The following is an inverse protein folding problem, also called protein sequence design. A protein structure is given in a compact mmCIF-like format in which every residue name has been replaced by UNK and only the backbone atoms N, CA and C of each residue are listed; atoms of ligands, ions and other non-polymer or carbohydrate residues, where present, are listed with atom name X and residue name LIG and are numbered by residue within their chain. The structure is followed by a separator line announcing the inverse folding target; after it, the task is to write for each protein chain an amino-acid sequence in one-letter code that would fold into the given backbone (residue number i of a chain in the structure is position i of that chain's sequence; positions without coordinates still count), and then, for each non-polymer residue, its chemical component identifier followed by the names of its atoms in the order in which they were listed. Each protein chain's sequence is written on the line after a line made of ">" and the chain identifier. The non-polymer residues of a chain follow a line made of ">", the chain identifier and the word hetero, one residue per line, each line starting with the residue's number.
data_IF_788308604910
#
_entry.id   IF_788308604910
#
_cell.length_a   1.000
_cell.length_b   1.000
_cell.length_c   1.000
_cell.angle_alpha   90.00
_cell.angle_beta   90.00
_cell.angle_gamma   90.00
#
_symmetry.space_group_name_H-M   'P 1'
#
loop_
_entity.id
_entity.type
_entity.pdbx_description
1 polymer ?
#
# COMPACT_ATOMS: atom_id res chain seq x y z
N UNK A 1 1.91 38.84 14.52
CA UNK A 1 2.01 37.79 15.08
C UNK A 1 1.64 36.63 14.39
N UNK A 2 2.36 35.77 13.73
CA UNK A 2 1.81 34.77 13.03
C UNK A 2 1.45 33.64 14.06
N UNK A 3 -0.22 33.07 13.89
CA UNK A 3 -0.36 32.29 14.72
C UNK A 3 0.16 30.57 13.97
N UNK A 4 0.92 30.24 14.60
CA UNK A 4 1.38 28.77 14.29
C UNK A 4 0.22 28.23 14.49
N UNK A 5 0.20 27.57 13.12
CA UNK A 5 -1.22 26.44 13.43
C UNK A 5 -0.91 24.69 13.34
N UNK A 6 -0.36 24.43 14.96
CA UNK A 6 -0.51 23.24 15.13
C UNK A 6 -1.19 22.39 14.83
N UNK A 7 -0.93 21.65 13.24
CA UNK A 7 -1.79 20.97 12.80
C UNK A 7 -1.43 19.36 13.32
N UNK A 8 -2.59 19.12 14.42
CA UNK A 8 -2.39 17.81 14.85
C UNK A 8 -2.71 16.65 14.02
N UNK A 9 -1.38 15.94 14.51
CA UNK A 9 -1.94 14.89 12.79
C UNK A 9 -2.81 13.92 13.65
N UNK A 10 -3.99 13.74 13.20
CA UNK A 10 -4.84 12.68 13.34
C UNK A 10 -4.33 11.23 13.26
N UNK A 11 -3.06 10.64 13.69
CA UNK A 11 -2.94 9.47 13.71
C UNK A 11 -4.02 8.23 13.53
N UNK A 12 -5.11 8.09 13.55
CA UNK A 12 -6.35 7.26 13.34
C UNK A 12 -6.09 6.48 11.93
N UNK A 13 -5.52 6.18 10.97
CA UNK A 13 -5.58 5.00 10.38
C UNK A 13 -6.28 3.78 10.69
N UNK A 14 -7.82 3.32 10.63
CA UNK A 14 -8.41 2.55 11.14
C UNK A 14 -8.27 1.25 10.38
N UNK A 15 -6.83 -0.02 11.18
CA UNK A 15 -6.80 -0.87 9.98
C UNK A 15 -7.98 -1.99 10.83
N UNK A 16 -8.30 -2.72 9.60
CA UNK A 16 -9.25 -4.19 9.24
C UNK A 16 -8.70 -5.14 8.07
N UNK A 17 -8.74 -6.36 8.85
CA UNK A 17 -8.50 -7.46 8.22
C UNK A 17 -9.36 -8.43 7.33
N UNK A 18 -9.45 -8.55 6.06
CA UNK A 18 -10.43 -9.06 5.42
C UNK A 18 -10.22 -9.79 4.52
N UNK A 19 -10.54 -10.98 4.68
CA UNK A 19 -10.50 -12.20 3.48
C UNK A 19 -9.04 -12.62 2.98
N UNK A 20 -8.07 -12.17 4.24
CA UNK A 20 -6.97 -12.44 3.69
C UNK A 20 -5.90 -11.52 2.95
N UNK A 21 -6.25 -9.88 3.28
CA UNK A 21 -5.92 -8.80 3.35
C UNK A 21 -6.48 -7.53 4.40
N UNK A 22 -5.36 -7.01 4.45
CA UNK A 22 -4.76 -6.07 5.59
C UNK A 22 -5.80 -4.57 4.69
N UNK A 23 -6.72 -4.08 5.23
CA UNK A 23 -7.01 -2.53 4.83
C UNK A 23 -7.55 -1.48 5.88
N UNK A 24 -6.93 0.03 5.04
CA UNK A 24 -7.06 1.48 6.07
C UNK A 24 -8.21 1.96 5.60
N UNK A 25 -8.98 2.11 6.87
CA UNK A 25 -9.67 3.12 6.58
C UNK A 25 -8.69 4.22 6.64
N UNK A 26 -9.11 5.29 6.33
CA UNK A 26 -8.42 6.62 6.41
C UNK A 26 -9.18 8.21 5.61
N UNK A 27 -10.12 8.23 6.05
CA UNK A 27 -10.93 9.84 5.48
C UNK A 27 -10.49 11.24 5.40
N UNK A 28 -9.87 11.67 4.60
CA UNK A 28 -9.32 12.99 4.82
C UNK A 28 -8.09 13.35 5.22
N UNK A 29 -7.30 12.13 5.76
CA UNK A 29 -5.95 11.85 6.09
C UNK A 29 -5.04 12.07 4.95
N UNK A 30 -3.91 13.24 4.68
CA UNK A 30 -2.56 12.97 4.04
C UNK A 30 -2.12 12.19 4.09
N UNK A 31 -1.79 11.00 3.05
CA UNK A 31 -0.88 10.06 2.86
C UNK A 31 0.73 10.86 2.56
N UNK A 32 1.59 10.55 3.19
CA UNK A 32 3.11 10.83 2.43
C UNK A 32 2.63 10.32 1.23
N UNK A 33 3.03 11.18 -0.08
CA UNK A 33 3.38 11.08 -1.47
C UNK A 33 4.85 10.62 -1.33
N UNK A 34 5.64 9.96 -0.65
CA UNK A 34 6.34 9.52 -0.81
C UNK A 34 7.17 8.24 -1.41
N UNK A 35 8.55 8.58 -2.66
CA UNK A 35 8.99 7.67 -3.20
C UNK A 35 9.12 6.20 -1.89
N UNK A 36 8.79 4.86 -2.12
CA UNK A 36 9.75 4.08 -1.49
C UNK A 36 10.49 2.94 -2.25
N UNK A 37 11.05 2.25 -1.19
CA UNK A 37 12.39 1.55 -1.91
C UNK A 37 11.67 0.30 -1.43
N UNK A 38 11.45 -0.93 -2.84
CA UNK A 38 10.19 -1.70 -3.04
C UNK A 38 10.85 -2.99 -3.65
N UNK A 39 11.36 -4.14 -3.17
CA UNK A 39 12.42 -5.04 -4.52
C UNK A 39 13.49 -4.09 -4.62
N UNK A 40 14.16 -4.16 -6.00
CA UNK A 40 14.65 -3.53 -6.94
C UNK A 40 14.26 -2.27 -7.52
N UNK A 41 13.15 -1.94 -7.31
CA UNK A 41 12.68 -0.60 -7.96
C UNK A 41 12.04 0.51 -7.04
N UNK A 42 11.90 1.52 -6.99
CA UNK A 42 11.59 2.69 -6.54
C UNK A 42 10.40 2.71 -6.82
N UNK A 43 9.39 2.45 -6.13
CA UNK A 43 7.75 2.67 -6.41
C UNK A 43 7.25 4.25 -6.06
N UNK A 44 6.69 4.89 -7.18
CA UNK A 44 6.07 6.36 -6.51
C UNK A 44 4.79 6.22 -6.62
N UNK A 45 4.39 7.03 -6.30
CA UNK A 45 2.62 7.37 -5.48
C UNK A 45 2.08 7.54 -7.13
N UNK A 46 0.99 6.69 -7.76
CA UNK A 46 0.68 6.54 -8.70
C UNK A 46 0.93 5.49 -9.63
N UNK A 47 2.27 5.15 -9.59
CA UNK A 47 2.46 3.79 -9.86
C UNK A 47 1.58 2.47 -9.37
N UNK A 48 1.56 1.47 -10.60
CA UNK A 48 0.49 0.36 -10.32
C UNK A 48 1.61 -0.70 -10.21
N UNK A 49 0.75 -1.64 -9.61
CA UNK A 49 1.41 -3.01 -9.32
C UNK A 49 0.03 -3.93 -9.01
N UNK A 50 0.45 -5.30 -9.89
CA UNK A 50 -0.35 -6.69 -9.65
C UNK A 50 0.33 -7.42 -8.94
N UNK A 51 1.20 -7.65 -9.07
CA UNK A 51 1.67 -8.79 -7.93
C UNK A 51 3.14 -7.95 -7.28
N UNK A 52 3.13 -8.57 -5.70
CA UNK A 52 4.05 -8.86 -4.84
C UNK A 52 4.35 -10.12 -4.39
N UNK A 53 5.72 -10.21 -4.46
CA UNK A 53 6.09 -11.38 -4.12
C UNK A 53 6.31 -13.06 -4.97
N UNK A 54 7.41 -13.71 -5.08
CA UNK A 54 7.79 -14.37 -6.03
C UNK A 54 7.10 -15.88 -5.28
N UNK A 55 6.75 -16.16 -4.50
CA UNK A 55 6.52 -17.63 -4.12
C UNK A 55 5.15 -17.23 -3.90
N UNK A 56 4.33 -18.57 -3.96
CA UNK A 56 2.88 -18.59 -3.80
C UNK A 56 2.65 -18.34 -2.21
N UNK A 57 3.03 -19.20 -1.14
CA UNK A 57 3.11 -18.64 0.42
C UNK A 57 3.80 -17.26 0.41
N UNK A 58 4.08 -16.12 0.31
CA UNK A 58 4.58 -15.12 0.88
C UNK A 58 4.39 -14.34 -0.73
N UNK A 59 3.45 -14.19 -1.53
CA UNK A 59 3.33 -13.66 -2.88
C UNK A 59 1.41 -13.10 -2.38
N UNK A 60 1.61 -11.48 -2.44
CA UNK A 60 0.07 -10.85 -2.81
C UNK A 60 0.01 -10.76 -4.30
N UNK A 61 -1.46 -11.02 -4.90
CA UNK A 61 -1.53 -10.73 -5.97
C UNK A 61 -3.07 -10.49 -6.18
N UNK A 62 -3.20 -9.62 -7.26
CA UNK A 62 -4.63 -9.08 -7.24
C UNK A 62 -5.40 -9.85 -8.18
N UNK A 63 -6.51 -9.77 -8.68
CA UNK A 63 -7.34 -10.77 -9.70
C UNK A 63 -7.34 -10.07 -10.93
N UNK A 64 -7.38 -10.87 -11.85
CA UNK A 64 -6.69 -10.30 -13.18
C UNK A 64 -7.60 -8.93 -13.99
N UNK A 65 -7.35 -8.00 -14.14
CA UNK A 65 -8.13 -6.68 -14.18
C UNK A 65 -8.23 -5.64 -12.67
N UNK A 66 -7.09 -5.75 -12.04
CA UNK A 66 -6.89 -5.27 -11.08
C UNK A 66 -5.46 -4.63 -10.87
N UNK A 67 -5.23 -3.79 -10.41
CA UNK A 67 -3.94 -3.20 -10.01
C UNK A 67 -4.13 -2.65 -8.55
N UNK A 68 -2.99 -2.68 -7.71
CA UNK A 68 -2.42 -1.78 -6.83
C UNK A 68 -2.02 -0.42 -7.04
N UNK A 69 -2.93 0.75 -7.06
CA UNK A 69 -1.83 1.91 -7.62
C UNK A 69 -1.52 2.43 -5.96
N UNK A 70 -0.47 2.75 -5.65
CA UNK A 70 0.64 3.44 -4.76
C UNK A 70 0.18 4.18 -4.37
N UNK A 71 -0.52 4.66 -3.60
CA UNK A 71 -1.04 6.21 -2.86
C UNK A 71 0.09 7.14 -2.33
N UNK A 72 0.90 6.56 -0.93
CA UNK A 72 1.89 6.87 0.04
C UNK A 72 1.62 6.33 1.06
N UNK A 73 2.59 6.49 1.93
CA UNK A 73 2.70 6.24 3.28
C UNK A 73 2.07 6.97 4.62
N UNK A 74 1.95 6.20 5.25
CA UNK A 74 1.43 6.37 6.54
C UNK A 74 1.81 5.77 7.96
N UNK A 75 2.70 6.17 8.75
CA UNK A 75 3.60 5.73 10.04
C UNK A 75 4.45 4.36 9.42
N UNK A 76 3.75 2.90 9.79
CA UNK A 76 4.45 2.06 9.12
C UNK A 76 3.57 1.03 8.35
N UNK A 77 3.14 1.99 7.20
CA UNK A 77 2.24 0.83 6.75
C UNK A 77 2.48 2.11 5.41
N UNK A 78 2.38 1.34 4.47
CA UNK A 78 2.15 1.87 2.46
C UNK A 78 0.68 1.44 1.93
N UNK A 79 0.10 2.00 1.68
CA UNK A 79 -1.41 2.55 1.23
C UNK A 79 -1.25 2.37 -0.38
N UNK A 80 -2.78 1.66 -1.27
CA UNK A 80 -2.91 1.07 -1.61
C UNK A 80 -4.43 1.33 -2.60
N UNK A 81 -4.84 2.05 -3.73
CA UNK A 81 -6.17 2.03 -3.90
C UNK A 81 -6.17 1.46 -5.03
N UNK A 82 -6.92 0.53 -5.46
CA UNK A 82 -7.46 -0.44 -6.50
C UNK A 82 -7.48 0.38 -7.77
N UNK A 83 -6.86 0.16 -8.74
CA UNK A 83 -6.78 1.53 -10.09
C UNK A 83 -7.20 2.60 -10.11
N UNK A 84 -7.97 3.22 -10.33
CA UNK A 84 -7.95 4.62 -10.08
C UNK A 84 -9.35 4.83 -9.09
N UNK A 85 -9.84 4.37 -8.47
CA UNK A 85 -10.94 4.32 -7.79
C UNK A 85 -10.54 5.40 -6.72
N UNK A 86 -11.13 6.32 -6.28
CA UNK A 86 -11.33 7.01 -5.49
C UNK A 86 -12.24 6.86 -4.07
N UNK A 87 -11.70 6.62 -3.30
CA UNK A 87 -12.24 5.63 -1.73
C UNK A 87 -11.71 6.36 -0.90
N UNK A 88 -12.12 6.06 0.69
CA UNK A 88 -11.09 6.43 1.85
C UNK A 88 -10.73 5.03 2.13
N UNK A 89 -10.65 3.62 1.86
CA UNK A 89 -10.40 2.49 1.62
C UNK A 89 -9.06 2.11 1.01
N UNK A 90 -8.36 1.65 1.77
CA UNK A 90 -6.86 1.40 0.77
C UNK A 90 -6.57 -0.07 1.36
N UNK A 91 -5.89 -0.94 0.29
CA UNK A 91 -5.32 -1.83 0.98
C UNK A 91 -3.62 -1.33 1.73
N UNK A 92 -3.53 -2.08 2.46
CA UNK A 92 -2.53 -1.28 3.31
C UNK A 92 -1.72 -2.68 3.86
N UNK A 93 -0.18 -2.30 3.61
CA UNK A 93 0.54 -3.07 3.98
C UNK A 93 1.74 -2.95 5.24
N UNK A 94 2.32 -3.38 6.14
CA UNK A 94 3.27 -3.32 7.03
C UNK A 94 4.57 -3.47 6.21
N UNK A 95 5.21 -1.88 6.29
CA UNK A 95 6.18 -2.42 5.69
C UNK A 95 7.39 -2.29 6.26
N UNK A 96 8.03 -3.73 6.64
CA UNK A 96 9.52 -3.89 7.39
C UNK A 96 10.77 -3.03 6.70
N UNK A 97 10.69 -3.81 5.74
CA UNK A 97 12.03 -2.91 4.69
C UNK A 97 12.06 -3.28 3.41
N UNK A 98 12.59 -2.48 2.19
CA UNK A 98 12.34 -2.95 0.96
C UNK A 98 12.08 -4.48 0.82
N UNK A 99 12.28 -5.47 1.00
CA UNK A 99 12.07 -6.82 0.57
C UNK A 99 11.09 -7.52 1.61
N UNK A 100 10.72 -7.05 2.60
CA UNK A 100 9.35 -7.57 3.44
C UNK A 100 8.41 -6.43 3.77
N UNK A 101 7.46 -6.90 3.54
CA UNK A 101 5.49 -6.49 3.81
C UNK A 101 4.97 -7.42 4.92
N UNK A 102 4.05 -7.08 5.35
CA UNK A 102 3.40 -7.83 6.51
C UNK A 102 2.04 -7.30 6.04
N UNK A 103 1.00 -8.46 6.34
CA UNK A 103 -0.22 -8.47 6.41
C UNK A 103 -1.11 -9.22 7.70
N UNK A 104 -0.96 -8.66 8.27
CA UNK A 104 -1.83 -9.21 9.99
C UNK A 104 -3.20 -8.96 10.11
N UNK A 105 -3.55 -9.68 11.07
CA UNK A 105 -4.93 -9.20 11.52
C UNK A 105 -5.37 -10.58 12.57
N UNK A 106 -6.07 -10.40 13.58
CA UNK A 106 -6.23 -11.06 14.07
C UNK A 106 -5.97 -12.39 14.79
N UNK A 107 -4.19 -12.04 15.15
CA UNK A 107 -3.36 -12.93 15.45
C UNK A 107 -3.08 -14.23 14.51
N UNK A 108 -2.90 -13.31 13.18
CA UNK A 108 -2.77 -13.96 12.16
C UNK A 108 -1.65 -13.23 11.38
N UNK A 109 -0.62 -13.24 10.62
CA UNK A 109 0.28 -12.38 10.06
C UNK A 109 0.72 -13.40 8.57
N UNK A 110 1.12 -12.62 8.09
CA UNK A 110 2.11 -13.63 6.15
C UNK A 110 2.42 -12.16 6.07
N UNK A 111 4.08 -12.29 6.02
CA UNK A 111 4.97 -11.86 5.68
C UNK A 111 4.74 -12.09 3.45
N UNK A 112 4.75 -10.56 2.92
CA UNK A 112 4.97 -10.72 1.30
C UNK A 112 6.52 -10.40 1.63
N UNK A 113 7.27 -10.97 0.58
CA UNK A 113 8.82 -11.46 0.18
C UNK A 113 9.23 -11.19 -0.88
N UNK A 114 9.92 -10.37 -1.43
CA UNK A 114 9.87 -9.67 -2.71
C UNK A 114 11.66 -9.32 -3.29
N UNK A 115 11.84 -9.58 -4.13
CA UNK A 115 13.20 -9.10 -4.62
C UNK A 115 13.25 -8.10 -5.82
N UNK A 116 12.20 -9.13 -6.58
CA UNK A 116 12.19 -7.82 -8.01
C UNK A 116 10.48 -7.36 -7.82
N UNK A 117 10.38 -6.35 -8.34
CA UNK A 117 9.10 -5.85 -8.76
C UNK A 117 8.51 -5.19 -9.64
N UNK A 118 7.64 -5.77 -10.50
CA UNK A 118 6.70 -5.34 -12.04
C UNK A 118 6.03 -3.95 -11.60
N UNK A 119 6.27 -3.04 -12.35
CA UNK A 119 5.80 -1.47 -12.04
C UNK A 119 5.52 -1.20 -13.12
N UNK A 120 4.25 -0.74 -13.34
CA UNK A 120 3.16 -0.26 -14.88
C UNK A 120 2.90 1.77 -14.38
N UNK A 121 3.32 2.31 -15.30
CA UNK A 121 2.89 3.94 -15.01
C UNK A 121 1.27 3.91 -15.34
N UNK A 122 0.63 3.17 -16.50
CA UNK A 122 -0.35 2.98 -16.53
C UNK A 122 -1.22 1.55 -16.97
N UNK A 123 -2.10 1.01 -16.06
CA UNK A 123 -2.80 -0.44 -16.24
C UNK A 123 -3.75 -0.16 -17.26
N UNK A 124 -4.02 0.39 -17.98
CA UNK A 124 -5.10 0.79 -19.04
C UNK A 124 -4.52 -0.28 -20.23
N UNK A 125 -2.93 -0.54 -20.08
CA UNK A 125 -1.85 -1.09 -21.27
C UNK A 125 -2.09 -2.13 -21.09
N UNK A 126 -2.62 -2.84 -20.46
CA UNK A 126 -2.35 -4.27 -19.82
C UNK A 126 -3.68 -5.21 -19.81
N UNK A 127 -3.96 -4.80 -21.12
CA UNK A 127 -5.49 -5.14 -21.68
C UNK A 127 -5.49 -6.46 -22.59
#
# INVERSE_FOLDING_TARGET
>A
MEQIAFKFHSDEIEISYIHGAMYAYAPGIPFDAVDIELGDKILKPGEFIHKMGEKARTSFEMEQGYYLRYVGKSADYILFSVNDLISDYYYAFGYVNKNTLVITGRGKGKDVRLNTLEVFTDFRQLK
#
